data_IF_117361324173
#
_entry.id   IF_117361324173
#
_cell.length_a   1.000
_cell.length_b   1.000
_cell.length_c   1.000
_cell.angle_alpha   90.00
_cell.angle_beta   90.00
_cell.angle_gamma   90.00
#
_symmetry.space_group_name_H-M   'P 1'
#
loop_
_entity.id
_entity.type
_entity.pdbx_description
1 polymer ?
#
# COMPACT_ATOMS: atom_id res chain seq x y z
N UNK A 1 23.11 -19.33 1.91
CA UNK A 1 23.23 -19.03 0.75
C UNK A 1 21.78 -19.79 0.13
N UNK A 2 21.29 -18.49 -0.78
CA UNK A 2 20.71 -19.08 -2.06
C UNK A 2 20.97 -19.85 -2.73
N UNK A 3 20.52 -20.85 -3.71
CA UNK A 3 21.07 -21.74 -4.33
C UNK A 3 21.16 -20.73 -6.08
N UNK A 4 22.27 -20.43 -6.47
CA UNK A 4 22.44 -19.71 -7.42
C UNK A 4 21.70 -20.44 -8.66
N UNK A 5 21.01 -21.94 -8.81
CA UNK A 5 20.00 -22.33 -9.85
C UNK A 5 18.61 -22.18 -9.38
N UNK A 6 18.45 -21.84 -8.14
CA UNK A 6 16.76 -20.85 -7.71
C UNK A 6 16.76 -19.61 -8.63
N UNK A 7 18.16 -18.42 -8.77
CA UNK A 7 18.23 -17.24 -9.08
C UNK A 7 17.79 -16.93 -10.18
N UNK A 8 18.07 -18.20 -11.13
CA UNK A 8 17.39 -17.81 -12.57
C UNK A 8 15.86 -17.99 -13.20
N UNK A 9 15.91 -18.80 -11.99
CA UNK A 9 14.40 -19.09 -12.09
C UNK A 9 13.54 -18.33 -11.41
N UNK A 10 13.63 -17.85 -10.13
CA UNK A 10 13.09 -16.47 -9.78
C UNK A 10 13.16 -15.41 -10.86
N UNK A 11 14.49 -14.97 -11.46
CA UNK A 11 14.18 -13.97 -12.26
C UNK A 11 13.13 -14.15 -13.88
N UNK A 12 13.24 -15.25 -13.78
CA UNK A 12 12.08 -15.79 -15.14
C UNK A 12 10.92 -15.74 -14.86
N UNK A 13 10.43 -16.03 -13.38
CA UNK A 13 9.02 -15.61 -12.65
C UNK A 13 8.80 -13.87 -12.38
N UNK A 14 9.98 -13.31 -12.11
CA UNK A 14 9.90 -12.32 -11.69
C UNK A 14 8.66 -11.15 -12.39
N UNK A 15 8.30 -11.01 -13.00
CA UNK A 15 7.29 -10.36 -14.43
C UNK A 15 6.18 -10.69 -13.68
N UNK A 16 5.61 -12.08 -14.14
CA UNK A 16 4.91 -12.57 -13.39
C UNK A 16 4.32 -12.57 -12.16
N UNK A 17 5.52 -12.28 -11.00
CA UNK A 17 5.39 -12.20 -9.76
C UNK A 17 4.86 -10.66 -9.51
N UNK A 18 5.66 -9.96 -10.03
CA UNK A 18 4.93 -8.15 -10.06
C UNK A 18 3.92 -7.93 -10.48
N UNK A 19 3.55 -8.46 -11.68
CA UNK A 19 1.88 -8.59 -12.00
C UNK A 19 0.99 -9.22 -11.17
N UNK A 20 1.23 -10.17 -10.82
CA UNK A 20 0.19 -10.93 -9.84
C UNK A 20 0.23 -9.61 -8.59
N UNK A 21 1.27 -9.26 -7.92
CA UNK A 21 1.47 -8.25 -6.97
C UNK A 21 0.69 -7.33 -6.82
N UNK A 22 0.89 -6.63 -8.03
CA UNK A 22 -0.10 -5.15 -8.80
C UNK A 22 -0.94 -5.79 -8.25
N UNK A 23 -1.67 -6.33 -9.07
CA UNK A 23 -3.07 -6.90 -9.54
C UNK A 23 -3.36 -6.63 -8.15
N UNK A 24 -3.13 -7.48 -7.15
CA UNK A 24 -3.56 -7.78 -5.93
C UNK A 24 -3.37 -6.77 -5.08
N UNK A 25 -2.90 -5.88 -4.85
CA UNK A 25 -2.42 -4.32 -3.90
C UNK A 25 -3.46 -3.08 -4.80
N UNK A 26 -3.74 -3.77 -5.71
CA UNK A 26 -5.15 -2.10 -6.98
C UNK A 26 -6.29 -2.81 -6.41
N UNK A 27 -6.58 -3.79 -5.49
CA UNK A 27 -8.34 -4.31 -5.17
C UNK A 27 -8.13 -4.43 -3.74
N UNK A 28 -6.66 -5.02 -3.30
CA UNK A 28 -7.01 -4.81 -1.49
C UNK A 28 -6.06 -3.86 -1.16
N UNK A 29 -6.54 -2.77 -0.76
CA UNK A 29 -6.37 -1.20 0.10
C UNK A 29 -5.16 -2.05 1.33
N UNK A 30 -4.07 -1.58 1.41
CA UNK A 30 -2.91 -1.44 2.17
C UNK A 30 -3.62 -1.15 3.80
N UNK A 31 -4.58 -0.11 3.57
CA UNK A 31 -5.36 0.97 5.07
C UNK A 31 -6.49 0.91 4.58
N UNK A 32 -7.84 1.00 5.67
CA UNK A 32 -9.03 1.64 5.52
C UNK A 32 -9.36 2.11 6.71
N UNK A 33 -9.58 3.49 6.52
CA UNK A 33 -10.33 4.37 6.98
C UNK A 33 -11.16 4.17 8.14
N UNK A 34 -11.54 3.58 9.53
CA UNK A 34 -12.63 3.23 10.27
C UNK A 34 -13.22 4.40 11.61
N UNK A 35 -14.63 4.39 11.30
CA UNK A 35 -15.29 5.55 12.09
C UNK A 35 -14.99 5.03 13.55
N UNK A 36 -15.00 3.98 13.79
CA UNK A 36 -15.35 3.22 15.25
C UNK A 36 -13.75 3.20 15.77
N UNK A 37 -12.61 3.38 15.25
CA UNK A 37 -11.25 3.71 15.84
C UNK A 37 -10.85 4.92 16.37
N UNK A 38 -11.05 5.86 16.05
CA UNK A 38 -11.07 7.44 16.61
C UNK A 38 -11.67 8.40 15.99
N UNK A 39 -11.44 9.84 16.53
CA UNK A 39 -12.46 11.02 16.01
C UNK A 39 -11.24 11.50 14.69
N UNK A 40 -10.18 11.14 15.04
CA UNK A 40 -9.43 12.10 13.70
C UNK A 40 -9.25 11.07 12.61
N UNK A 41 -9.49 9.59 12.88
CA UNK A 41 -9.50 8.53 11.50
C UNK A 41 -11.37 8.75 10.93
N UNK A 42 -11.87 9.35 12.00
CA UNK A 42 -13.76 9.30 11.19
C UNK A 42 -13.72 10.61 10.24
N UNK A 43 -12.88 12.10 10.70
CA UNK A 43 -12.91 12.82 9.90
C UNK A 43 -12.17 12.99 9.07
N UNK A 44 -10.90 11.42 8.71
CA UNK A 44 -10.17 11.67 7.82
C UNK A 44 -11.36 10.94 6.96
N UNK A 45 -11.70 9.87 7.27
CA UNK A 45 -12.65 9.20 6.19
C UNK A 45 -13.82 9.90 5.75
N UNK A 46 -14.16 10.91 6.15
CA UNK A 46 -15.22 11.70 5.50
C UNK A 46 -15.02 13.31 4.94
N UNK A 47 -13.65 13.53 5.12
CA UNK A 47 -12.87 15.14 4.89
C UNK A 47 -11.71 15.08 3.88
N UNK A 48 -11.26 13.55 3.66
CA UNK A 48 -9.77 12.82 3.15
C UNK A 48 -9.99 14.11 1.44
N UNK A 49 -9.36 14.61 1.04
CA UNK A 49 -9.37 15.00 -0.39
C UNK A 49 -8.03 14.43 -0.83
N UNK A 50 -7.31 13.41 -0.25
CA UNK A 50 -6.02 12.90 -1.06
C UNK A 50 -5.10 12.92 0.40
N UNK A 51 -4.21 11.87 -0.23
CA UNK A 51 -2.77 11.84 0.98
C UNK A 51 -1.38 12.59 1.02
N UNK A 52 -0.62 13.17 1.70
CA UNK A 52 0.51 13.45 1.17
C UNK A 52 1.80 12.32 2.21
N UNK A 53 2.70 12.11 1.40
CA UNK A 53 3.77 10.64 1.48
C UNK A 53 4.83 11.65 2.15
N UNK A 54 5.07 11.79 3.65
CA UNK A 54 6.38 11.89 3.78
C UNK A 54 7.23 10.99 4.56
N UNK A 55 8.56 11.04 4.93
CA UNK A 55 9.18 10.35 4.90
C UNK A 55 8.56 9.85 6.37
N UNK A 56 8.41 8.20 6.25
CA UNK A 56 8.41 7.43 7.37
C UNK A 56 6.41 7.54 7.92
N UNK A 57 5.70 8.60 6.85
CA UNK A 57 4.22 8.79 6.96
C UNK A 57 3.51 8.93 6.03
N UNK A 58 2.32 8.66 6.09
CA UNK A 58 1.38 8.97 4.94
C UNK A 58 0.43 10.02 5.91
N UNK A 59 0.09 11.15 5.74
CA UNK A 59 -0.26 12.25 6.24
C UNK A 59 -1.71 12.45 5.41
N UNK A 60 -3.20 12.68 5.89
CA UNK A 60 -4.34 12.89 5.66
C UNK A 60 -4.46 14.35 5.79
N UNK A 61 -4.11 15.40 5.26
CA UNK A 61 -4.57 17.20 5.47
C UNK A 61 -6.00 17.51 5.38
N UNK A 62 -6.50 17.70 6.27
CA UNK A 62 -7.95 18.39 6.68
C UNK A 62 -8.19 19.98 5.58
N UNK A 63 -6.91 20.28 5.50
CA UNK A 63 -7.00 22.08 4.85
C UNK A 63 -5.68 21.77 3.89
N UNK A 64 -6.01 22.43 2.90
CA UNK A 64 -4.66 22.55 2.23
C UNK A 64 -3.61 23.18 2.38
#
# INVERSE_FOLDING_TARGET
>A
MAPEKLQSVIQALLPYLNQSLRSYFSQQPAYVLREDASTGEALAKKYAKGIEVKPGEIVIPFTN
#
